data_IF_831753186863
#
_entry.id   IF_831753186863
#
_cell.length_a   1.000
_cell.length_b   1.000
_cell.length_c   1.000
_cell.angle_alpha   90.00
_cell.angle_beta   90.00
_cell.angle_gamma   90.00
#
_symmetry.space_group_name_H-M   'P 1'
#
loop_
_entity.id
_entity.type
_entity.pdbx_description
1 polymer ?
#
# COMPACT_ATOMS: atom_id res chain seq x y z
N UNK A 1 8.78 -51.09 53.73
CA UNK A 1 9.19 -49.70 53.81
C UNK A 1 9.89 -49.27 52.38
N UNK A 2 9.39 -48.36 51.68
CA UNK A 2 9.55 -47.51 50.48
C UNK A 2 11.38 -47.94 49.85
N UNK A 3 10.84 -48.53 48.73
CA UNK A 3 11.51 -48.43 47.41
C UNK A 3 11.62 -47.02 46.90
N UNK A 4 12.65 -45.96 46.60
CA UNK A 4 12.70 -44.80 46.09
C UNK A 4 12.36 -44.69 44.30
N UNK A 5 11.46 -44.17 43.94
CA UNK A 5 11.35 -44.03 42.22
C UNK A 5 12.24 -43.16 41.98
N UNK A 6 13.91 -43.53 41.44
CA UNK A 6 14.70 -42.78 40.62
C UNK A 6 13.66 -42.65 39.26
N UNK A 7 12.72 -41.52 39.11
CA UNK A 7 12.28 -40.84 37.83
C UNK A 7 12.39 -39.02 37.57
N UNK A 8 13.59 -38.76 37.17
CA UNK A 8 13.94 -37.02 37.51
C UNK A 8 15.20 -37.16 36.70
N UNK A 9 14.77 -37.34 34.95
CA UNK A 9 15.71 -36.61 34.35
C UNK A 9 15.39 -36.37 33.13
N UNK A 10 14.59 -35.57 32.07
CA UNK A 10 14.00 -35.49 30.89
C UNK A 10 13.82 -34.27 30.58
N UNK A 11 14.26 -33.09 30.96
CA UNK A 11 14.00 -31.39 30.84
C UNK A 11 14.85 -31.01 31.12
N UNK A 12 15.97 -30.53 30.46
CA UNK A 12 17.07 -29.66 30.34
C UNK A 12 17.86 -29.56 28.74
N UNK A 13 17.23 -29.90 27.82
CA UNK A 13 17.80 -29.21 26.72
C UNK A 13 17.23 -28.31 26.02
N UNK A 14 15.73 -27.67 25.83
CA UNK A 14 15.41 -26.66 24.68
C UNK A 14 16.53 -25.47 24.60
N UNK A 15 16.03 -24.77 25.71
CA UNK A 15 17.38 -23.33 26.13
C UNK A 15 18.27 -23.31 25.59
N UNK A 16 19.50 -24.60 25.63
CA UNK A 16 20.71 -24.09 25.12
C UNK A 16 20.52 -23.93 23.24
N UNK A 17 19.99 -24.44 23.37
CA UNK A 17 19.10 -24.18 21.16
C UNK A 17 19.07 -23.16 20.90
N UNK A 18 18.29 -22.78 21.29
CA UNK A 18 17.55 -20.78 21.63
C UNK A 18 18.75 -19.91 21.86
N UNK A 19 19.11 -20.39 22.90
CA UNK A 19 20.93 -19.32 22.99
C UNK A 19 21.46 -19.17 21.60
N UNK A 20 21.82 -20.47 21.33
CA UNK A 20 22.82 -20.34 20.11
C UNK A 20 22.39 -20.01 18.89
N UNK A 21 21.07 -19.94 19.16
CA UNK A 21 20.09 -19.34 17.42
C UNK A 21 20.63 -17.56 17.64
N UNK A 22 20.02 -17.29 18.72
CA UNK A 22 20.39 -16.03 19.24
C UNK A 22 21.18 -15.27 19.08
N UNK A 23 22.57 -16.12 19.27
CA UNK A 23 24.23 -15.44 19.18
C UNK A 23 24.75 -15.91 17.74
N UNK A 24 23.77 -16.90 16.76
CA UNK A 24 24.32 -16.62 15.47
C UNK A 24 23.34 -15.93 14.52
N UNK A 25 22.81 -15.40 15.02
CA UNK A 25 21.82 -14.26 14.41
C UNK A 25 22.25 -12.71 14.94
N UNK A 26 22.85 -12.40 16.35
CA UNK A 26 23.76 -11.56 16.21
C UNK A 26 24.60 -11.04 15.19
N UNK A 27 24.43 -9.63 14.78
CA UNK A 27 25.30 -8.58 13.58
C UNK A 27 26.64 -8.38 14.69
N UNK A 28 26.74 -8.54 15.56
CA UNK A 28 27.63 -7.48 16.49
C UNK A 28 28.65 -9.00 17.20
N UNK A 29 28.73 -9.93 16.87
CA UNK A 29 29.25 -10.98 17.91
C UNK A 29 31.10 -10.43 18.03
N UNK A 30 31.44 -9.84 17.08
CA UNK A 30 32.82 -9.50 17.70
C UNK A 30 33.13 -8.37 18.32
N UNK A 31 31.77 -7.45 18.84
CA UNK A 31 32.15 -6.22 19.41
C UNK A 31 32.04 -6.94 20.51
N UNK A 32 33.10 -5.61 21.37
CA UNK A 32 33.91 -5.84 22.66
C UNK A 32 32.54 -5.40 23.49
N UNK A 33 32.11 -6.02 24.90
CA UNK A 33 31.21 -5.72 25.88
C UNK A 33 31.27 -4.15 26.35
N UNK A 34 30.38 -3.48 26.39
CA UNK A 34 30.24 -1.68 26.80
C UNK A 34 30.94 -2.11 28.71
N UNK A 35 31.82 -1.21 28.86
CA UNK A 35 31.87 -0.78 30.17
C UNK A 35 31.01 -0.75 31.02
N UNK A 36 30.86 -0.93 32.59
CA UNK A 36 30.17 -0.45 33.09
C UNK A 36 29.64 0.88 32.98
N UNK A 37 30.87 2.30 33.13
CA UNK A 37 30.57 3.59 33.02
C UNK A 37 30.03 3.67 31.09
N UNK A 38 30.40 3.19 30.15
CA UNK A 38 29.58 3.14 29.38
C UNK A 38 28.35 3.49 28.92
N UNK A 39 28.01 2.21 30.00
CA UNK A 39 26.61 1.80 29.50
C UNK A 39 25.78 2.56 30.37
N UNK A 40 26.34 3.30 31.77
CA UNK A 40 25.84 4.09 32.28
C UNK A 40 25.02 5.11 31.61
N UNK A 41 26.54 5.84 31.06
CA UNK A 41 26.26 6.69 30.05
C UNK A 41 25.32 6.75 28.72
N UNK A 42 25.08 5.54 28.45
CA UNK A 42 24.07 5.52 27.22
C UNK A 42 22.70 5.54 27.65
N UNK A 43 22.62 4.91 28.45
CA UNK A 43 21.25 4.44 29.41
C UNK A 43 20.76 5.91 30.41
N UNK A 44 21.79 6.60 30.53
CA UNK A 44 21.44 8.18 30.99
C UNK A 44 21.30 8.59 29.40
N UNK A 45 21.48 9.04 28.65
CA UNK A 45 21.30 9.04 27.41
C UNK A 45 19.75 8.58 26.65
N UNK A 46 19.34 7.38 26.80
CA UNK A 46 18.05 7.15 26.24
C UNK A 46 17.16 7.47 27.18
N UNK A 47 17.28 7.63 28.33
CA UNK A 47 16.29 8.56 29.16
C UNK A 47 16.06 9.67 29.24
N UNK A 48 17.25 10.61 28.92
CA UNK A 48 17.15 12.20 28.83
C UNK A 48 16.97 12.46 27.15
N UNK A 49 16.90 11.38 26.48
CA UNK A 49 16.07 11.60 25.27
C UNK A 49 14.97 11.60 25.01
N UNK A 50 14.70 12.87 25.45
CA UNK A 50 12.97 13.31 25.27
C UNK A 50 12.72 13.87 23.52
N UNK A 51 12.04 12.36 23.15
CA UNK A 51 12.16 12.95 21.44
C UNK A 51 12.35 13.67 20.79
N UNK A 52 13.42 14.22 20.34
CA UNK A 52 13.95 15.07 19.46
C UNK A 52 13.64 14.12 17.84
N UNK A 53 13.28 14.50 17.36
CA UNK A 53 13.09 14.34 16.22
C UNK A 53 14.77 15.39 15.27
N UNK A 54 15.36 14.41 14.58
CA UNK A 54 16.61 15.16 14.23
C UNK A 54 16.07 15.61 12.94
N UNK A 55 15.69 17.37 13.37
CA UNK A 55 15.67 18.34 12.04
C UNK A 55 16.56 17.89 11.24
N UNK A 56 15.72 18.41 10.32
CA UNK A 56 16.94 17.75 9.11
C UNK A 56 17.43 18.91 9.13
N UNK A 57 18.77 19.50 9.25
CA UNK A 57 19.79 20.07 8.91
C UNK A 57 19.47 20.77 7.26
N UNK A 58 18.71 22.00 7.08
CA UNK A 58 18.13 22.40 6.26
C UNK A 58 19.61 23.06 5.57
N UNK A 59 20.36 23.11 4.86
CA UNK A 59 21.05 23.99 4.50
C UNK A 59 20.77 25.73 4.40
N UNK A 60 21.50 26.46 4.51
CA UNK A 60 21.05 27.91 4.19
C UNK A 60 22.00 28.53 2.96
N UNK A 61 20.54 28.53 2.44
CA UNK A 61 20.25 29.07 1.25
C UNK A 61 19.82 30.53 1.21
N UNK A 62 20.51 31.78 0.54
CA UNK A 62 19.41 32.51 0.20
C UNK A 62 19.63 33.87 1.03
N UNK A 63 20.15 34.48 1.68
CA UNK A 63 19.96 36.05 1.83
C UNK A 63 19.61 37.15 0.60
N UNK A 64 18.37 37.10 0.99
CA UNK A 64 17.49 38.29 -0.12
C UNK A 64 17.30 39.14 0.47
N UNK A 65 17.56 40.43 0.11
CA UNK A 65 17.42 41.85 0.93
C UNK A 65 16.07 42.44 0.29
N UNK A 66 15.44 42.50 1.11
CA UNK A 66 14.15 43.75 1.23
C UNK A 66 14.38 44.72 0.81
N UNK A 67 13.96 45.28 -0.48
CA UNK A 67 13.54 46.56 -0.31
C UNK A 67 11.76 46.90 -1.07
N UNK A 68 11.23 47.26 -0.59
CA UNK A 68 9.70 48.18 -0.81
C UNK A 68 9.84 49.04 -2.17
N UNK A 69 8.86 49.08 -2.78
CA UNK A 69 8.32 49.84 -3.13
C UNK A 69 7.15 49.59 -4.51
N UNK A 70 6.01 50.62 -4.59
CA UNK A 70 4.85 50.13 -4.88
C UNK A 70 4.07 50.69 -6.04
N UNK A 71 3.64 50.46 -7.25
CA UNK A 71 2.72 51.02 -8.19
C UNK A 71 3.27 51.91 -9.59
N UNK A 72 2.27 52.59 -10.59
CA UNK A 72 1.95 51.39 -11.57
C UNK A 72 1.56 52.16 -13.03
N UNK A 73 1.25 51.16 -13.95
CA UNK A 73 0.65 51.75 -15.30
C UNK A 73 0.48 50.71 -16.49
N UNK A 74 -1.36 50.71 -16.77
CA UNK A 74 -1.59 50.70 -17.77
C UNK A 74 -1.07 50.07 -19.20
N UNK A 75 -1.62 49.17 -19.00
CA UNK A 75 -2.51 48.91 -20.50
C UNK A 75 -1.51 48.57 -21.69
N UNK A 76 -2.54 47.62 -22.72
CA UNK A 76 -1.76 46.41 -22.85
C UNK A 76 -1.64 46.21 -24.77
N UNK A 77 -0.91 45.40 -25.27
CA UNK A 77 -0.90 45.28 -26.41
C UNK A 77 -1.13 43.82 -27.06
N UNK A 78 -2.50 43.60 -28.03
CA UNK A 78 -3.06 41.76 -28.25
C UNK A 78 -2.19 41.78 -29.40
N UNK A 79 -1.36 40.87 -29.64
CA UNK A 79 -0.94 39.83 -30.72
C UNK A 79 -0.65 38.28 -30.62
N UNK A 80 -1.83 37.39 -30.98
CA UNK A 80 -2.15 37.21 -32.18
C UNK A 80 -1.50 36.68 -33.16
N UNK A 81 -1.55 34.76 -32.67
CA UNK A 81 -0.74 33.77 -33.51
C UNK A 81 -2.49 33.11 -33.11
N UNK A 82 -3.26 32.49 -34.04
CA UNK A 82 -4.24 31.69 -34.71
C UNK A 82 -3.06 29.82 -34.89
N UNK A 83 -2.96 29.39 -34.35
CA UNK A 83 -2.39 27.91 -34.58
C UNK A 83 -3.87 27.18 -34.32
N UNK A 84 -4.39 26.47 -35.48
CA UNK A 84 -5.14 25.71 -35.73
C UNK A 84 -4.92 24.34 -35.70
N UNK A 85 -5.12 23.85 -34.23
CA UNK A 85 -5.14 22.15 -34.00
C UNK A 85 -6.39 21.43 -34.03
N UNK A 86 -6.33 20.71 -35.87
CA UNK A 86 -7.80 20.30 -35.25
C UNK A 86 -7.48 19.17 -34.79
N UNK A 87 -8.46 18.27 -34.29
CA UNK A 87 -8.69 16.65 -33.09
C UNK A 87 -8.46 17.13 -32.07
N UNK A 88 -9.28 16.88 -31.35
CA UNK A 88 -10.52 15.81 -31.23
C UNK A 88 -11.31 16.56 -29.49
N UNK A 89 -13.01 16.87 -30.33
CA UNK A 89 -14.04 17.37 -29.21
C UNK A 89 -13.90 15.61 -29.14
N UNK A 90 -13.41 15.30 -27.81
CA UNK A 90 -14.11 14.37 -26.94
C UNK A 90 -15.14 14.91 -26.17
N UNK A 91 -16.51 14.85 -27.09
CA UNK A 91 -17.86 15.20 -25.63
C UNK A 91 -17.52 14.43 -24.78
N UNK A 92 -17.11 14.29 -23.80
CA UNK A 92 -17.28 13.40 -22.68
C UNK A 92 -18.77 14.02 -22.16
N UNK A 93 -20.12 13.26 -22.64
CA UNK A 93 -20.95 13.04 -22.09
C UNK A 93 -21.07 12.74 -20.90
N UNK A 94 -20.85 13.42 -19.72
CA UNK A 94 -20.77 13.32 -18.92
C UNK A 94 -22.03 13.45 -18.47
N UNK A 95 -23.16 11.97 -18.68
CA UNK A 95 -24.76 11.87 -17.78
C UNK A 95 -24.24 11.19 -16.63
N UNK A 96 -24.97 11.97 -15.37
CA UNK A 96 -25.02 11.82 -14.34
C UNK A 96 -25.55 10.48 -14.47
N UNK A 97 -24.63 8.98 -14.10
CA UNK A 97 -25.67 7.80 -14.30
C UNK A 97 -26.10 7.79 -12.79
N UNK A 98 -26.98 7.60 -12.60
CA UNK A 98 -28.23 7.72 -11.62
C UNK A 98 -27.34 6.46 -10.91
N UNK A 99 -27.98 6.06 -9.77
CA UNK A 99 -27.59 4.82 -8.44
C UNK A 99 -28.56 4.11 -9.13
N UNK A 100 -27.58 3.07 -10.21
CA UNK A 100 -28.33 1.66 -10.61
C UNK A 100 -27.91 1.10 -9.51
N UNK A 101 -28.36 -0.07 -9.55
CA UNK A 101 -27.76 -1.45 -8.75
C UNK A 101 -26.02 -2.18 -9.46
N UNK A 102 -25.70 -1.37 -8.94
CA UNK A 102 -24.16 -1.04 -9.53
C UNK A 102 -23.39 -1.94 -8.62
N UNK A 103 -22.54 -2.88 -8.60
CA UNK A 103 -21.51 -3.57 -7.81
C UNK A 103 -20.47 -2.61 -7.39
N UNK A 104 -20.90 -2.93 -6.19
CA UNK A 104 -20.06 -2.12 -4.81
C UNK A 104 -19.23 -2.99 -4.38
N UNK A 105 -17.32 -2.29 -4.33
CA UNK A 105 -16.81 -2.88 -3.72
C UNK A 105 -15.89 -2.06 -2.56
N UNK A 106 -15.97 -2.88 -1.30
CA UNK A 106 -15.11 -2.17 -0.29
C UNK A 106 -13.63 -2.50 -0.72
N UNK A 107 -12.49 -1.33 -0.23
CA UNK A 107 -11.18 -1.78 0.51
C UNK A 107 -11.18 -1.97 1.97
N UNK A 108 -10.81 -3.00 2.15
CA UNK A 108 -10.35 -3.10 3.97
C UNK A 108 -9.36 -2.27 4.19
N UNK A 109 -8.99 -1.40 4.86
CA UNK A 109 -7.97 -0.63 5.88
C UNK A 109 -7.60 -1.73 6.70
N UNK A 110 -6.98 -3.08 5.89
CA UNK A 110 -5.71 -3.83 6.71
C UNK A 110 -5.74 -5.35 5.76
N UNK A 111 -4.70 -5.63 5.80
CA UNK A 111 -4.02 -7.14 6.10
C UNK A 111 -3.82 -6.57 7.36
N UNK A 112 -4.74 -7.51 8.29
CA UNK A 112 -4.42 -7.22 9.69
C UNK A 112 -2.99 -7.88 10.24
N UNK A 113 -2.34 -6.91 10.89
CA UNK A 113 -0.63 -7.08 11.28
C UNK A 113 -0.75 -8.76 12.13
N UNK A 114 -1.72 -9.61 11.82
CA UNK A 114 -2.05 -10.53 12.25
C UNK A 114 -1.88 -11.65 10.80
N UNK A 115 -1.77 -11.45 10.10
CA UNK A 115 -1.75 -12.30 8.39
C UNK A 115 -0.67 -11.71 7.83
N UNK A 116 0.55 -12.35 7.62
CA UNK A 116 1.23 -12.37 7.05
C UNK A 116 0.72 -12.61 5.36
N UNK A 117 0.98 -11.63 4.62
CA UNK A 117 -0.13 -12.26 3.09
C UNK A 117 1.28 -13.48 2.61
N UNK A 118 0.28 -14.49 2.78
CA UNK A 118 0.64 -15.83 1.58
C UNK A 118 1.30 -15.65 -0.22
N UNK A 119 2.23 -16.06 -0.42
CA UNK A 119 2.62 -16.14 -1.48
C UNK A 119 1.56 -16.57 -2.48
N UNK A 120 1.37 -15.61 -3.22
CA UNK A 120 0.44 -15.54 -4.78
C UNK A 120 0.79 -16.78 -5.60
N UNK A 121 -0.96 -17.74 -5.66
CA UNK A 121 -1.26 -18.86 -6.84
C UNK A 121 -2.22 -18.34 -7.37
N UNK A 122 -1.96 -19.33 -8.65
CA UNK A 122 -3.14 -19.31 -9.42
C UNK A 122 -4.50 -19.84 -8.48
N UNK A 123 -3.85 -21.13 -8.06
CA UNK A 123 -4.90 -21.70 -7.39
C UNK A 123 -5.93 -20.55 -6.27
N UNK A 124 -4.94 -20.35 -5.92
CA UNK A 124 -5.37 -19.40 -4.64
C UNK A 124 -6.19 -18.61 -4.88
N UNK A 125 -5.48 -17.52 -5.53
CA UNK A 125 -6.56 -16.62 -6.36
C UNK A 125 -8.03 -16.99 -7.34
N UNK A 126 -8.08 -18.05 -7.29
CA UNK A 126 -9.23 -19.05 -7.84
C UNK A 126 -10.18 -19.48 -6.96
N UNK A 127 -9.85 -19.82 -5.90
CA UNK A 127 -10.21 -20.09 -4.39
C UNK A 127 -10.78 -18.69 -4.02
N UNK A 128 -9.91 -18.55 -3.34
CA UNK A 128 -9.90 -17.07 -2.58
C UNK A 128 -11.49 -15.76 -3.44
N UNK A 129 -11.45 -15.54 -4.99
CA UNK A 129 -11.99 -14.69 -5.68
C UNK A 129 -13.44 -15.30 -5.85
N UNK A 130 -14.13 -14.77 -5.68
CA UNK A 130 -15.54 -14.90 -6.15
C UNK A 130 -15.99 -14.17 -7.38
N UNK A 131 -15.53 -13.01 -7.97
CA UNK A 131 -15.37 -11.72 -7.96
C UNK A 131 -13.94 -11.72 -8.73
N UNK A 132 -13.51 -11.52 -10.17
CA UNK A 132 -12.37 -11.51 -10.97
C UNK A 132 -12.69 -10.76 -12.32
N UNK A 133 -12.29 -9.28 -12.43
CA UNK A 133 -12.02 -8.14 -13.73
C UNK A 133 -10.69 -7.81 -13.98
N UNK A 134 -10.66 -7.31 -15.13
CA UNK A 134 -10.13 -6.05 -15.60
C UNK A 134 -10.68 -4.96 -15.72
N UNK A 135 -10.37 -3.84 -15.37
CA UNK A 135 -11.08 -2.25 -16.01
C UNK A 135 -10.13 -1.36 -15.81
N UNK A 136 -10.94 -0.34 -16.20
CA UNK A 136 -10.41 0.98 -16.34
C UNK A 136 -11.00 1.82 -15.22
N UNK A 137 -9.70 2.73 -14.68
CA UNK A 137 -10.51 3.65 -13.82
C UNK A 137 -11.28 4.96 -14.76
N UNK A 138 -12.25 5.19 -14.48
CA UNK A 138 -12.84 6.24 -14.84
C UNK A 138 -12.64 7.50 -14.14
N UNK A 139 -12.81 7.85 -13.22
CA UNK A 139 -12.92 8.86 -12.07
C UNK A 139 -12.73 8.62 -10.37
N UNK A 140 -12.07 8.84 -10.01
CA UNK A 140 -11.63 8.83 -8.57
C UNK A 140 -12.36 10.15 -7.67
N UNK A 141 -13.61 9.88 -7.02
CA UNK A 141 -14.54 11.50 -6.46
C UNK A 141 -14.95 10.76 -5.38
N UNK A 142 -14.63 12.06 -3.77
CA UNK A 142 -15.14 11.50 -2.65
C UNK A 142 -14.58 10.13 -2.51
N UNK A 143 -13.76 9.50 -2.73
CA UNK A 143 -12.73 8.35 -2.04
C UNK A 143 -13.75 7.20 -2.42
N UNK A 144 -13.93 7.05 -3.92
CA UNK A 144 -15.22 6.25 -4.37
C UNK A 144 -14.55 6.62 -6.07
N UNK A 145 -13.40 4.83 -6.39
CA UNK A 145 -13.15 4.79 -7.79
C UNK A 145 -14.20 4.48 -8.36
N UNK A 146 -14.59 4.74 -9.70
CA UNK A 146 -15.21 4.62 -10.76
C UNK A 146 -14.61 3.54 -11.87
N UNK A 147 -14.83 2.08 -11.89
CA UNK A 147 -14.33 1.54 -12.78
C UNK A 147 -14.98 0.91 -13.78
N UNK A 148 -14.64 1.04 -14.86
CA UNK A 148 -15.23 0.20 -16.39
C UNK A 148 -14.65 -0.90 -16.19
N UNK A 149 -15.62 -2.10 -16.37
CA UNK A 149 -15.05 -3.15 -16.47
C UNK A 149 -14.79 -3.40 -18.39
N UNK A 150 -14.04 -4.23 -18.18
CA UNK A 150 -13.44 -4.43 -19.68
C UNK A 150 -13.02 -5.67 -20.45
N UNK A 151 -12.73 -6.75 -18.95
CA UNK A 151 -12.90 -7.96 -19.00
C UNK A 151 -13.37 -8.73 -17.66
N UNK A 152 -13.70 -9.55 -17.98
CA UNK A 152 -14.34 -10.82 -16.78
C UNK A 152 -13.56 -11.63 -16.50
N UNK A 153 -13.21 -12.38 -15.55
CA UNK A 153 -11.99 -13.43 -15.17
C UNK A 153 -13.21 -14.49 -14.56
N UNK A 154 -13.96 -14.00 -13.45
CA UNK A 154 -15.06 -14.81 -12.60
C UNK A 154 -15.97 -13.88 -12.08
N UNK A 155 -17.46 -14.25 -11.93
CA UNK A 155 -18.66 -13.39 -11.21
C UNK A 155 -19.37 -13.14 -12.27
N UNK A 156 -20.21 -12.09 -12.09
CA UNK A 156 -21.07 -10.96 -12.88
C UNK A 156 -20.79 -9.56 -12.45
N UNK A 157 -19.89 -9.03 -12.57
CA UNK A 157 -19.86 -7.49 -12.23
C UNK A 157 -20.90 -6.86 -13.09
N UNK A 158 -21.47 -5.68 -12.71
CA UNK A 158 -21.93 -4.26 -13.71
C UNK A 158 -20.68 -4.02 -14.53
N UNK A 159 -21.44 -3.27 -15.42
CA UNK A 159 -20.43 -2.49 -16.45
C UNK A 159 -19.54 -1.48 -15.96
N UNK A 160 -20.33 -0.95 -15.00
CA UNK A 160 -19.36 0.30 -14.41
C UNK A 160 -19.31 -0.80 -12.61
N UNK A 161 -17.76 -0.68 -12.03
CA UNK A 161 -17.76 -1.39 -10.24
C UNK A 161 -17.53 -0.17 -9.87
N UNK A 162 -18.00 0.41 -8.80
CA UNK A 162 -17.80 1.42 -7.51
C UNK A 162 -16.91 0.97 -6.55
N UNK A 163 -16.06 1.32 -6.44
CA UNK A 163 -14.77 1.04 -5.41
C UNK A 163 -14.42 2.36 -4.55
N UNK A 164 -15.06 1.80 -2.98
CA UNK A 164 -14.38 2.73 -2.17
C UNK A 164 -13.03 2.43 -1.67
N UNK A 165 -12.02 3.67 -1.52
CA UNK A 165 -10.64 4.14 -1.38
C UNK A 165 -10.75 3.72 0.53
N UNK A 166 -9.55 2.88 0.30
CA UNK A 166 -8.51 2.79 1.99
C UNK A 166 -8.54 4.66 2.03
N UNK A 167 -8.05 4.89 3.47
CA UNK A 167 -7.26 6.54 3.35
C UNK A 167 -6.04 5.99 2.73
N UNK A 168 -5.60 6.88 2.40
CA UNK A 168 -4.42 6.71 1.17
C UNK A 168 -3.11 7.26 2.11
N UNK A 169 -3.42 7.34 3.50
CA UNK A 169 -2.36 8.15 4.27
C UNK A 169 -1.95 6.48 5.39
N UNK A 170 -3.02 5.94 5.59
CA UNK A 170 -3.12 4.94 5.96
C UNK A 170 -2.14 3.66 5.37
N UNK A 171 -0.95 3.70 4.79
CA UNK A 171 0.12 2.21 3.88
C UNK A 171 0.09 1.57 4.63
N UNK A 172 -0.41 0.65 4.59
CA UNK A 172 -0.43 -1.05 5.41
C UNK A 172 0.51 -1.92 4.53
N UNK A 173 1.19 -2.52 4.78
CA UNK A 173 1.83 -3.56 4.01
C UNK A 173 0.70 -4.67 3.37
N UNK A 174 0.48 -5.10 2.33
CA UNK A 174 -0.46 -5.82 2.28
C UNK A 174 -2.30 -5.73 1.89
N UNK A 175 -2.37 -4.11 2.21
CA UNK A 175 -3.47 -3.47 2.10
C UNK A 175 -3.80 -3.58 0.26
N UNK A 176 -4.98 -3.23 0.13
CA UNK A 176 -5.23 -3.34 -1.62
C UNK A 176 -5.01 -2.00 -1.97
N UNK A 177 -4.21 -1.57 -3.35
CA UNK A 177 -4.06 -0.50 -4.05
C UNK A 177 -5.04 0.53 -3.78
N UNK A 178 -4.17 1.89 -3.85
CA UNK A 178 -4.97 3.39 -3.91
C UNK A 178 -5.05 3.28 -5.47
N UNK A 179 -6.77 3.02 -6.23
CA UNK A 179 -6.97 3.82 -7.34
C UNK A 179 -6.69 4.60 -7.79
N UNK A 180 -6.06 4.64 -9.06
CA UNK A 180 -5.82 6.11 -9.23
C UNK A 180 -6.46 6.56 -11.47
N UNK A 181 -7.16 7.26 -11.38
CA UNK A 181 -7.74 7.85 -12.68
C UNK A 181 -6.96 7.55 -14.14
N UNK A 182 -7.64 6.99 -14.68
CA UNK A 182 -6.72 6.63 -16.41
C UNK A 182 -6.78 5.41 -16.01
N UNK A 183 -6.07 4.53 -14.76
CA UNK A 183 -5.03 3.84 -15.03
C UNK A 183 -6.13 2.19 -15.46
N UNK A 184 -5.39 0.97 -15.55
CA UNK A 184 -6.43 -0.14 -15.86
C UNK A 184 -5.43 -0.80 -14.28
N UNK A 185 -6.38 -1.42 -13.89
CA UNK A 185 -6.57 -2.10 -12.58
C UNK A 185 -6.64 -3.99 -13.16
N UNK A 186 -6.38 -5.31 -12.39
CA UNK A 186 -6.81 -6.40 -12.30
C UNK A 186 -7.48 -6.45 -10.47
N UNK A 187 -8.30 -7.00 -10.53
CA UNK A 187 -9.47 -6.70 -9.29
C UNK A 187 -9.80 -8.16 -9.12
N UNK A 188 -9.86 -8.52 -8.24
CA UNK A 188 -10.27 -9.83 -7.60
C UNK A 188 -11.12 -9.50 -5.94
N UNK A 189 -12.14 -9.75 -5.74
CA UNK A 189 -13.21 -9.67 -4.81
C UNK A 189 -13.70 -11.00 -4.15
N UNK A 190 -13.95 -11.04 -3.19
CA UNK A 190 -15.08 -11.50 -2.30
C UNK A 190 -16.23 -11.07 -1.21
N UNK A 191 -17.24 -11.32 -1.42
CA UNK A 191 -18.32 -11.01 -0.14
C UNK A 191 -18.16 -9.05 -0.12
N UNK A 192 -17.93 -8.87 -1.24
CA UNK A 192 -17.93 -7.28 -1.51
C UNK A 192 -16.70 -6.36 -1.12
N UNK A 193 -15.69 -7.04 -0.69
CA UNK A 193 -14.39 -6.34 -0.63
C UNK A 193 -13.37 -6.82 -1.56
N UNK A 194 -12.17 -5.31 -1.79
CA UNK A 194 -11.63 -5.98 -3.09
C UNK A 194 -10.54 -6.59 -1.75
N UNK A 195 -10.22 -8.24 -2.52
CA UNK A 195 -8.84 -8.62 -2.49
C UNK A 195 -7.28 -7.87 -2.35
N UNK A 196 -6.77 -7.85 -1.00
CA UNK A 196 -5.42 -7.56 -0.76
C UNK A 196 -4.15 -8.39 -0.97
N UNK A 197 -3.32 -7.88 -0.08
CA UNK A 197 -1.86 -8.95 -0.17
C UNK A 197 -1.49 -8.90 -2.20
N UNK A 198 -1.66 -7.78 -2.98
CA UNK A 198 -1.11 -8.03 -4.18
C UNK A 198 -1.97 -9.23 -4.83
N UNK A 199 -3.40 -9.32 -4.91
CA UNK A 199 -4.21 -10.25 -5.35
C UNK A 199 -4.73 -8.92 -6.59
N UNK A 200 -4.86 -7.78 -6.02
CA UNK A 200 -5.35 -6.81 -6.78
C UNK A 200 -4.21 -5.21 -6.88
N UNK A 201 -4.33 -5.08 -7.99
CA UNK A 201 -3.27 -4.46 -8.63
C UNK A 201 -3.01 -3.75 -9.99
N UNK A 202 -2.09 -2.65 -11.01
CA UNK A 202 -2.30 -2.51 -11.86
C UNK A 202 -2.15 -3.27 -12.63
N UNK A 203 -2.47 -3.44 -13.90
CA UNK A 203 -2.97 -4.27 -14.91
C UNK A 203 -1.04 -3.94 -15.50
N UNK A 204 -0.26 -5.40 -15.33
CA UNK A 204 0.88 -5.51 -15.10
C UNK A 204 0.92 -7.12 -15.75
N UNK A 205 2.35 -7.26 -16.58
CA UNK A 205 2.42 -8.67 -17.21
C UNK A 205 2.42 -9.88 -16.21
N UNK A 206 3.18 -10.34 -14.78
CA UNK A 206 3.24 -11.03 -13.69
C UNK A 206 1.87 -10.96 -13.46
N UNK A 207 0.66 -10.36 -12.84
CA UNK A 207 -0.45 -10.38 -12.14
C UNK A 207 -1.26 -10.26 -13.38
N UNK A 208 -1.16 -10.24 -14.62
CA UNK A 208 -1.90 -10.86 -15.71
C UNK A 208 -1.97 -11.83 -16.37
N UNK A 209 -0.95 -12.33 -15.98
CA UNK A 209 -0.04 -13.56 -16.49
C UNK A 209 -0.87 -14.50 -15.42
N UNK A 210 -1.03 -14.18 -14.03
CA UNK A 210 -1.84 -15.35 -12.82
C UNK A 210 -3.09 -15.02 -13.12
N UNK A 211 -3.55 -13.49 -13.55
CA UNK A 211 -5.24 -14.44 -13.60
C UNK A 211 -5.64 -15.19 -15.08
N UNK A 212 -4.44 -15.04 -15.55
CA UNK A 212 -4.89 -16.11 -16.98
C UNK A 212 -4.79 -17.49 -17.11
N UNK A 213 -3.76 -17.66 -15.81
CA UNK A 213 -3.90 -18.98 -15.37
C UNK A 213 -4.37 -19.41 -14.48
N UNK A 214 -5.13 -18.56 -13.31
CA UNK A 214 -5.94 -18.49 -12.27
C UNK A 214 -7.45 -19.20 -12.94
N UNK A 215 -8.01 -17.87 -14.35
CA UNK A 215 -9.29 -18.23 -14.64
C UNK A 215 -9.15 -18.96 -16.40
N UNK A 216 -9.05 -20.05 -16.57
CA UNK A 216 -8.20 -20.18 -18.00
C UNK A 216 -9.95 -20.59 -18.17
N UNK A 217 -10.63 -19.34 -19.44
CA UNK A 217 -11.57 -19.66 -19.99
C UNK A 217 -11.90 -20.69 -21.03
#
# INVERSE_FOLDING_TARGET
>A
MTTRHDASDASGEPDAGIDRLLRAADPAPHLAPLSPGQRAELEEHAMDETTRTPARRGAPSGGGSDRRRPRPTRRPLVLGAVLAAVALVVVVVVLPRGDGDGTRLTVDASGGLADSCAVITPEGLAAAATLAFRGTVESVEGGTATIRVERVYAGEPSETVAVSQGDPDDVVDGAAPVFADGATYLVAASDGRVASCGLTGVDGPELSALYDQAFPG
#
